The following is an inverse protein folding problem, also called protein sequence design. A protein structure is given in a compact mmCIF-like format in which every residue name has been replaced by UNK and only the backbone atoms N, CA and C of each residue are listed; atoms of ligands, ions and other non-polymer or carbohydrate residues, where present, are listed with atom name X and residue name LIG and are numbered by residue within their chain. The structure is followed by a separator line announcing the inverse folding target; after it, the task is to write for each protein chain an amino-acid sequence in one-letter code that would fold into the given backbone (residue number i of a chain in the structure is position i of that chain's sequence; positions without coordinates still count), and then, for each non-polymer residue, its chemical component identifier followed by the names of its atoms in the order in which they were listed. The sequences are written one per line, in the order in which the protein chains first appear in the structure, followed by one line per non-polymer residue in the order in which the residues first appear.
data_IF_157088080940
#
_entry.id   IF_157088080940
#
_cell.length_a   1.000
_cell.length_b   1.000
_cell.length_c   1.000
_cell.angle_alpha   90.00
_cell.angle_beta   90.00
_cell.angle_gamma   90.00
#
_symmetry.space_group_name_H-M   'P 1'
#
loop_
_entity.id
_entity.type
_entity.pdbx_description
1 polymer ?
#
# COMPACT_ATOMS: atom_id res chain seq x y z
N UNK A 1 3.88 -18.54 15.14
CA UNK A 1 4.25 -16.89 15.03
C UNK A 1 3.77 -16.74 14.01
N UNK A 2 3.08 -15.51 14.30
CA UNK A 2 2.09 -15.02 12.81
C UNK A 2 3.29 -14.73 11.76
N UNK A 3 3.36 -14.87 10.59
CA UNK A 3 4.26 -14.30 9.60
C UNK A 3 3.74 -13.09 9.55
N UNK A 4 5.05 -11.98 9.50
CA UNK A 4 4.38 -10.45 8.93
C UNK A 4 5.70 -10.65 7.46
N UNK A 5 4.89 -9.81 6.39
CA UNK A 5 5.26 -8.90 5.56
C UNK A 5 5.06 -7.65 5.36
N UNK A 6 5.48 -7.08 5.17
CA UNK A 6 5.98 -5.67 4.89
C UNK A 6 5.71 -5.61 3.08
N UNK A 7 4.76 -4.96 2.44
CA UNK A 7 4.87 -4.89 0.95
C UNK A 7 4.56 -4.21 -0.04
N UNK A 8 5.88 -4.05 -0.79
CA UNK A 8 5.63 -2.68 -1.51
C UNK A 8 5.94 -2.89 -3.41
N UNK A 9 5.34 -1.83 -4.12
CA UNK A 9 6.20 -1.56 -5.33
C UNK A 9 6.93 -0.51 -5.91
N UNK A 10 7.72 -0.07 -6.64
CA UNK A 10 8.01 1.56 -7.29
C UNK A 10 7.71 1.45 -8.54
N UNK A 11 8.61 2.84 -9.26
CA UNK A 11 8.16 3.49 -10.45
C UNK A 11 9.74 3.39 -10.48
N UNK A 12 9.76 3.33 -11.87
CA UNK A 12 11.20 3.72 -12.20
C UNK A 12 12.26 5.08 -12.00
N UNK A 13 11.75 5.90 -12.16
CA UNK A 13 12.22 7.34 -11.72
C UNK A 13 12.36 7.30 -10.38
N UNK A 14 11.64 6.39 -9.77
CA UNK A 14 12.45 5.97 -7.91
C UNK A 14 12.98 5.31 -7.84
N UNK A 15 12.81 4.15 -8.58
CA UNK A 15 13.94 3.17 -8.56
C UNK A 15 15.44 3.52 -8.82
N UNK A 16 15.71 4.12 -10.18
CA UNK A 16 16.83 4.47 -10.43
C UNK A 16 17.60 6.00 -9.97
N UNK A 17 17.07 6.57 -9.04
CA UNK A 17 18.08 7.49 -8.35
C UNK A 17 18.92 8.45 -8.87
N UNK A 18 17.86 9.25 -9.75
CA UNK A 18 18.36 10.51 -10.00
C UNK A 18 19.00 11.62 -8.93
N UNK A 19 19.86 12.55 -9.04
CA UNK A 19 20.00 13.25 -7.56
C UNK A 19 19.31 14.02 -6.88
N UNK A 20 18.09 13.94 -7.96
CA UNK A 20 16.95 14.22 -7.31
C UNK A 20 15.78 13.80 -6.17
N UNK A 21 16.19 12.04 -6.38
CA UNK A 21 14.63 11.54 -6.16
C UNK A 21 15.83 10.16 -5.72
N UNK A 22 16.02 10.13 -4.16
CA UNK A 22 16.73 9.42 -3.16
C UNK A 22 15.33 8.65 -2.42
N UNK A 23 13.79 9.12 -2.65
CA UNK A 23 12.57 8.62 -2.38
C UNK A 23 12.96 7.09 -1.98
N UNK A 24 12.73 6.33 -2.59
CA UNK A 24 12.62 4.79 -2.79
C UNK A 24 13.84 4.39 -1.95
N UNK A 25 15.05 4.53 -1.44
CA UNK A 25 15.90 4.68 -0.90
C UNK A 25 15.82 4.66 0.71
N UNK A 26 15.17 5.71 0.76
CA UNK A 26 15.67 6.29 2.22
C UNK A 26 14.20 5.78 2.94
N UNK A 27 13.19 5.92 1.70
CA UNK A 27 11.96 4.91 2.40
C UNK A 27 12.20 3.64 2.99
N UNK A 28 12.21 2.88 1.72
CA UNK A 28 12.99 1.28 2.50
C UNK A 28 14.03 1.57 3.56
N UNK A 29 14.68 1.81 3.43
CA UNK A 29 15.44 1.90 5.07
C UNK A 29 15.04 1.80 5.89
N UNK A 30 13.91 3.03 6.36
CA UNK A 30 13.12 2.99 7.34
C UNK A 30 12.44 1.80 7.48
N UNK A 31 11.85 0.98 6.33
CA UNK A 31 11.38 -0.06 6.46
C UNK A 31 12.37 -1.39 6.96
N UNK A 32 13.51 -1.31 6.75
CA UNK A 32 15.04 -2.06 7.19
C UNK A 32 15.19 -2.18 8.52
N UNK A 33 14.74 -0.94 8.98
CA UNK A 33 15.44 -0.40 10.58
C UNK A 33 13.84 -0.50 11.49
N UNK A 34 12.78 -1.46 10.95
CA UNK A 34 11.35 -1.76 11.63
C UNK A 34 12.09 -2.17 13.35
N UNK A 35 11.56 -1.92 14.52
CA UNK A 35 12.11 -2.70 16.03
C UNK A 35 11.53 -4.37 16.01
N UNK A 36 10.28 -4.57 15.13
CA UNK A 36 10.01 -5.59 15.32
C UNK A 36 10.65 -6.70 14.27
N UNK A 37 10.75 -8.08 14.91
CA UNK A 37 11.29 -9.06 14.38
C UNK A 37 11.24 -9.61 14.65
N UNK A 38 10.76 -11.13 14.00
CA UNK A 38 11.03 -11.40 12.38
C UNK A 38 9.89 -11.18 11.75
N UNK A 39 10.12 -10.38 10.44
CA UNK A 39 9.62 -10.39 9.43
C UNK A 39 10.12 -10.38 8.18
N UNK A 40 9.40 -10.12 6.73
CA UNK A 40 10.19 -9.92 5.80
C UNK A 40 9.61 -8.85 4.67
N UNK A 41 10.13 -8.55 3.34
CA UNK A 41 9.76 -7.16 2.89
C UNK A 41 10.03 -7.52 1.68
N UNK A 42 8.94 -7.79 0.91
CA UNK A 42 8.50 -8.08 -0.29
C UNK A 42 8.45 -7.04 -1.40
N UNK A 43 9.78 -6.70 -2.32
CA UNK A 43 10.05 -5.37 -2.67
C UNK A 43 9.52 -6.14 -4.66
N UNK A 44 8.30 -6.15 -4.73
CA UNK A 44 7.71 -6.32 -5.90
C UNK A 44 8.23 -5.35 -7.19
N UNK A 45 8.72 -6.17 -8.51
CA UNK A 45 9.44 -4.74 -9.07
C UNK A 45 9.21 -5.31 -10.43
N UNK A 46 8.53 -4.41 -11.25
CA UNK A 46 8.24 -5.05 -12.62
C UNK A 46 9.30 -5.08 -13.93
N UNK A 47 9.12 -6.45 -14.23
CA UNK A 47 9.83 -6.59 -15.82
C UNK A 47 9.82 -5.48 -16.39
N UNK A 48 8.64 -4.67 -16.35
CA UNK A 48 8.33 -3.58 -17.37
C UNK A 48 6.78 -2.96 -16.76
N UNK A 49 7.62 -1.69 -17.17
CA UNK A 49 6.77 -0.95 -16.25
C UNK A 49 5.66 0.22 -18.23
N UNK A 50 4.73 0.44 -17.20
CA UNK A 50 3.82 1.02 -17.37
C UNK A 50 3.37 0.58 -19.28
N UNK A 51 2.33 1.38 -19.78
CA UNK A 51 2.29 1.84 -21.62
C UNK A 51 3.04 1.29 -22.52
N UNK A 52 4.31 2.12 -22.09
CA UNK A 52 5.64 1.87 -22.80
C UNK A 52 6.52 1.19 -22.62
N UNK A 53 6.06 -0.26 -21.76
CA UNK A 53 6.52 -1.33 -21.77
C UNK A 53 8.33 -1.26 -21.54
N UNK A 54 8.80 0.00 -20.21
CA UNK A 54 10.25 0.19 -20.11
C UNK A 54 10.44 -0.39 -19.06
N UNK A 55 12.10 -1.41 -19.58
CA UNK A 55 12.81 -2.21 -18.75
C UNK A 55 12.63 -1.83 -17.91
N UNK A 56 12.47 -2.25 -16.52
CA UNK A 56 13.12 -2.26 -15.46
C UNK A 56 14.29 -3.17 -14.78
N UNK A 57 15.77 -2.39 -14.62
CA UNK A 57 16.87 -3.07 -14.27
C UNK A 57 16.88 -3.13 -12.40
N UNK A 58 17.23 -3.64 -11.91
CA UNK A 58 17.78 -3.38 -11.08
C UNK A 58 19.21 -2.91 -10.50
N UNK A 59 18.74 -1.72 -9.70
CA UNK A 59 20.16 -0.63 -9.45
C UNK A 59 21.11 -1.28 -8.60
N UNK A 60 22.35 -1.26 -8.16
CA UNK A 60 23.52 -1.87 -7.81
C UNK A 60 23.05 -1.20 -6.34
N UNK A 61 22.26 -0.39 -5.73
CA UNK A 61 22.17 0.07 -4.51
C UNK A 61 21.19 -0.61 -3.90
N UNK A 62 20.32 -1.36 -4.32
CA UNK A 62 19.17 -2.11 -3.83
C UNK A 62 19.52 -3.41 -3.95
N UNK A 63 20.77 -3.79 -4.97
CA UNK A 63 21.34 -4.97 -4.77
C UNK A 63 22.15 -5.26 -3.28
N UNK A 64 22.86 -4.24 -3.00
CA UNK A 64 24.03 -4.41 -2.14
C UNK A 64 22.67 -4.19 -1.06
N UNK A 65 21.58 -3.71 -0.89
CA UNK A 65 20.90 -3.68 -0.01
C UNK A 65 20.28 -5.16 0.43
N UNK A 66 19.54 -6.36 -0.73
CA UNK A 66 19.42 -7.47 -0.79
C UNK A 66 20.71 -8.14 0.30
N UNK A 67 21.78 -7.88 -0.02
CA UNK A 67 23.14 -8.58 0.60
C UNK A 67 23.14 -8.34 2.15
N UNK A 68 22.71 -6.58 2.45
CA UNK A 68 22.90 -6.44 3.75
C UNK A 68 21.47 -6.63 4.49
N UNK A 69 20.40 -7.28 3.90
CA UNK A 69 19.45 -6.97 4.77
C UNK A 69 18.55 -8.41 4.62
N UNK A 70 18.92 -9.80 5.02
CA UNK A 70 18.30 -10.89 5.09
C UNK A 70 16.98 -11.55 4.44
N UNK A 71 15.87 -10.13 5.44
CA UNK A 71 14.50 -9.84 5.59
C UNK A 71 13.98 -8.85 3.92
N UNK A 72 15.12 -8.57 2.98
CA UNK A 72 14.76 -7.85 2.31
C UNK A 72 14.95 -8.75 0.61
N UNK A 73 13.39 -9.39 -0.30
CA UNK A 73 13.38 -10.29 -0.85
C UNK A 73 12.70 -9.29 -2.01
N UNK A 74 13.41 -9.08 -3.24
CA UNK A 74 13.54 -8.65 -4.22
C UNK A 74 13.40 -9.68 -5.53
N UNK A 75 11.54 -9.29 -5.97
CA UNK A 75 11.01 -10.00 -6.64
C UNK A 75 10.87 -9.30 -8.44
N UNK A 76 11.11 -10.13 -8.80
CA UNK A 76 10.61 -9.88 -10.55
C UNK A 76 8.94 -10.10 -10.69
N UNK A 77 8.23 -9.77 -11.71
CA UNK A 77 7.00 -9.88 -11.92
C UNK A 77 5.98 -8.76 -12.74
N UNK A 78 4.98 -9.26 -13.12
CA UNK A 78 4.14 -8.63 -14.00
C UNK A 78 4.20 -6.66 -13.53
N UNK A 79 3.78 -6.01 -13.82
CA UNK A 79 2.84 -4.48 -13.88
C UNK A 79 1.74 -4.61 -13.92
N UNK A 80 1.12 -4.57 -12.69
CA UNK A 80 -0.38 -4.49 -12.60
C UNK A 80 -0.27 -2.92 -12.17
N UNK A 81 0.29 -1.86 -11.95
CA UNK A 81 0.07 -0.35 -11.50
C UNK A 81 0.26 -0.31 -10.16
N UNK A 82 -0.20 0.57 -9.73
CA UNK A 82 0.02 0.71 -8.22
C UNK A 82 -0.18 -0.41 -7.45
N UNK A 83 -1.46 -1.29 -7.62
CA UNK A 83 -1.73 -2.84 -7.52
C UNK A 83 -0.78 -3.55 -7.11
N UNK A 84 0.29 -3.31 -8.17
CA UNK A 84 1.61 -4.62 -8.00
C UNK A 84 2.50 -4.10 -6.46
N UNK A 85 2.00 -3.74 -5.36
CA UNK A 85 2.66 -3.07 -4.51
C UNK A 85 2.01 -4.71 -3.51
N UNK A 86 1.04 -5.45 -3.76
CA UNK A 86 0.21 -6.64 -2.67
C UNK A 86 -0.07 -7.59 -3.92
N UNK A 87 -0.31 -7.36 -5.42
CA UNK A 87 -0.90 -8.73 -5.85
C UNK A 87 0.39 -10.07 -6.06
N UNK A 88 1.54 -9.56 -6.63
CA UNK A 88 2.77 -10.81 -6.10
C UNK A 88 2.81 -11.10 -4.86
N UNK A 89 2.83 -10.49 -4.15
CA UNK A 89 2.78 -11.07 -2.91
C UNK A 89 1.89 -11.87 -2.12
N UNK A 90 0.55 -11.40 -2.67
CA UNK A 90 -0.39 -12.66 -2.56
C UNK A 90 -0.68 -13.42 -3.22
N UNK A 91 0.06 -13.41 -4.45
CA UNK A 91 0.53 -14.99 -5.70
C UNK A 91 1.41 -15.89 -4.33
N UNK A 92 2.38 -15.64 -3.91
CA UNK A 92 3.51 -16.20 -3.32
C UNK A 92 2.57 -16.52 -1.64
N UNK A 93 2.41 -16.26 -1.39
CA UNK A 93 1.94 -16.51 0.60
C UNK A 93 0.42 -17.21 0.25
N UNK A 94 0.47 -18.01 0.53
CA UNK A 94 -0.26 -19.70 0.80
C UNK A 94 -1.09 -19.31 2.55
N UNK A 95 0.04 -19.34 3.75
CA UNK A 95 -0.80 -18.95 4.82
C UNK A 95 -1.54 -17.70 5.32
N UNK A 96 -2.54 -18.31 5.09
CA UNK A 96 -3.85 -17.65 5.85
C UNK A 96 -4.06 -16.61 6.86
N UNK A 97 -3.01 -16.69 7.46
CA UNK A 97 -2.68 -16.03 8.96
C UNK A 97 -1.62 -15.00 8.90
N UNK A 98 -1.01 -14.95 7.50
CA UNK A 98 0.22 -14.44 7.35
C UNK A 98 -0.69 -12.64 7.30
N UNK A 99 0.32 -11.74 7.99
CA UNK A 99 -0.07 -10.21 7.75
C UNK A 99 0.71 -9.62 7.17
N UNK A 100 0.24 -9.03 5.99
CA UNK A 100 0.34 -8.42 4.73
C UNK A 100 -0.01 -6.79 4.89
N UNK A 101 1.50 -6.27 5.38
CA UNK A 101 1.54 -4.35 5.65
C UNK A 101 1.47 -3.77 4.03
N UNK A 102 0.96 -3.28 3.19
CA UNK A 102 1.29 -2.69 2.35
C UNK A 102 1.65 -0.77 2.60
N UNK A 103 2.72 -0.51 1.71
CA UNK A 103 3.24 0.67 2.49
C UNK A 103 3.78 1.30 0.94
N UNK A 104 3.91 2.58 0.37
CA UNK A 104 4.35 3.19 -0.64
C UNK A 104 6.25 3.20 0.03
N UNK A 105 6.84 3.76 -1.29
CA UNK A 105 8.06 3.22 -1.69
C UNK A 105 8.57 4.60 -1.22
N UNK A 106 7.77 5.74 -1.30
CA UNK A 106 8.18 7.21 -1.27
C UNK A 106 7.91 8.12 0.05
N UNK A 107 7.74 7.04 1.39
CA UNK A 107 7.64 7.71 2.64
C UNK A 107 8.89 7.01 3.81
N UNK A 108 8.73 8.30 4.46
CA UNK A 108 9.12 7.73 5.98
C UNK A 108 8.54 6.91 6.56
N UNK A 109 8.75 5.75 7.21
CA UNK A 109 7.82 5.40 7.92
C UNK A 109 8.70 5.16 9.69
N UNK A 110 7.96 5.42 10.86
CA UNK A 110 8.67 5.07 11.96
C UNK A 110 8.90 3.55 12.26
N UNK A 111 10.25 3.35 13.00
CA UNK A 111 10.31 2.65 13.57
C UNK A 111 9.48 1.57 14.41
N UNK A 112 8.31 1.97 14.86
CA UNK A 112 7.17 1.27 15.13
C UNK A 112 6.03 0.81 14.61
N UNK A 113 6.29 0.76 13.44
CA UNK A 113 5.26 0.61 12.50
C UNK A 113 4.41 -0.93 12.25
N UNK A 114 5.53 -1.55 12.13
CA UNK A 114 4.89 -2.85 12.53
C UNK A 114 4.26 -3.38 13.83
N UNK A 115 5.26 -3.17 15.02
CA UNK A 115 4.51 -3.60 16.47
C UNK A 115 3.05 -2.71 16.12
N UNK A 116 2.30 -1.29 15.32
CA UNK A 116 1.56 -0.76 15.76
C UNK A 116 0.44 -1.23 14.98
N UNK A 117 0.85 -1.86 13.56
CA UNK A 117 -0.70 -3.05 12.88
C UNK A 117 -0.54 -3.79 13.58
N UNK A 118 0.51 -4.87 14.31
CA UNK A 118 0.08 -6.06 15.16
C UNK A 118 -0.50 -5.95 16.50
N UNK A 119 -0.74 -4.95 17.24
CA UNK A 119 -1.13 -4.59 17.82
C UNK A 119 -2.84 -3.49 17.66
N UNK A 120 -2.83 -3.23 16.87
CA UNK A 120 -4.24 -2.81 15.99
C UNK A 120 -4.73 -4.37 15.61
N UNK A 121 -4.15 -5.04 14.82
CA UNK A 121 -4.75 -6.79 14.26
C UNK A 121 -5.29 -7.49 15.78
N UNK A 122 -4.58 -7.29 17.28
CA UNK A 122 -4.93 -8.10 18.46
C UNK A 122 -6.81 -7.28 18.75
N UNK A 123 -6.81 -5.63 18.50
CA UNK A 123 -7.57 -5.33 19.00
C UNK A 123 -9.20 -5.46 17.96
N UNK A 124 -8.41 -5.85 16.55
CA UNK A 124 -10.07 -5.39 15.23
C UNK A 124 -8.95 -7.10 14.38
N UNK A 125 -9.10 -8.01 14.74
CA UNK A 125 -8.57 -8.98 14.08
C UNK A 125 -9.04 -9.47 12.86
N UNK A 126 -10.23 -9.15 12.15
CA UNK A 126 -11.02 -9.15 11.02
C UNK A 126 -11.42 -8.41 10.40
N UNK A 127 -10.38 -7.15 10.48
CA UNK A 127 -10.72 -6.18 9.95
C UNK A 127 -9.77 -5.80 9.05
N UNK A 128 -9.90 -4.84 7.90
CA UNK A 128 -8.22 -4.60 7.29
C UNK A 128 -8.13 -3.10 7.81
N UNK A 129 -6.93 -2.84 7.93
CA UNK A 129 -6.58 -1.97 9.25
C UNK A 129 -5.46 -0.64 8.81
N UNK A 130 -5.67 0.46 8.76
CA UNK A 130 -4.87 1.63 8.15
C UNK A 130 -4.62 3.00 8.88
N UNK A 131 -3.92 3.87 9.08
CA UNK A 131 -3.55 5.05 9.40
C UNK A 131 -3.98 6.33 8.64
N UNK A 132 -4.83 6.09 7.49
CA UNK A 132 -5.22 6.85 6.69
C UNK A 132 -6.57 6.27 5.87
N UNK A 133 -7.95 6.90 5.78
CA UNK A 133 -8.69 7.16 5.07
C UNK A 133 -9.59 8.02 4.47
N UNK A 134 -10.59 7.63 4.27
CA UNK A 134 -11.41 8.87 3.80
C UNK A 134 -12.85 8.33 3.63
N UNK A 135 -13.81 9.25 4.28
CA UNK A 135 -14.92 9.31 4.26
C UNK A 135 -15.51 7.93 5.79
N UNK A 136 -15.28 8.79 6.58
CA UNK A 136 -15.98 7.74 7.80
C UNK A 136 -17.33 7.55 7.77
N UNK A 137 -17.79 6.33 8.02
CA UNK A 137 -19.02 5.52 8.30
C UNK A 137 -20.08 6.44 8.91
N UNK A 138 -19.71 7.43 10.43
CA UNK A 138 -20.64 7.94 11.21
C UNK A 138 -20.63 9.35 10.57
N UNK A 139 -20.01 9.97 9.24
CA UNK A 139 -20.10 11.09 8.66
C UNK A 139 -18.91 12.27 9.50
N UNK A 140 -18.48 11.55 10.20
CA UNK A 140 -17.32 12.47 11.47
C UNK A 140 -16.24 13.11 10.74
N UNK A 141 -15.27 12.62 9.50
CA UNK A 141 -14.51 13.06 9.05
C UNK A 141 -14.59 12.64 7.57
N UNK A 142 -14.32 13.35 6.50
CA UNK A 142 -13.88 13.21 5.26
C UNK A 142 -12.39 12.77 4.68
N UNK A 143 -11.48 13.64 5.39
CA UNK A 143 -10.08 12.64 5.24
C UNK A 143 -9.44 12.68 6.59
N UNK A 144 -9.31 10.83 6.74
CA UNK A 144 -9.36 10.78 8.28
C UNK A 144 -7.68 10.03 8.45
N UNK A 145 -7.01 10.72 8.94
CA UNK A 145 -5.93 10.97 8.99
C UNK A 145 -5.33 11.35 10.88
N UNK A 146 -5.94 11.79 10.93
CA UNK A 146 -5.21 12.32 12.76
C UNK A 146 -6.77 12.37 13.16
N UNK A 147 -6.73 11.03 14.28
CA UNK A 147 -8.36 10.97 14.78
C UNK A 147 -7.77 10.43 16.17
N UNK A 148 -8.89 11.31 16.86
CA UNK A 148 -8.94 10.84 18.30
C UNK A 148 -9.40 9.57 18.31
N UNK A 149 -10.15 9.31 17.90
CA UNK A 149 -10.52 7.19 18.22
C UNK A 149 -10.66 6.83 16.63
N UNK A 150 -10.54 5.79 17.02
CA UNK A 150 -10.50 4.51 15.98
C UNK A 150 -12.07 4.74 15.38
N UNK A 151 -11.84 4.68 13.90
CA UNK A 151 -12.91 5.16 13.08
C UNK A 151 -12.66 4.27 11.50
N UNK A 152 -14.11 4.29 11.65
CA UNK A 152 -14.30 2.75 10.25
C UNK A 152 -14.63 3.99 9.01
N UNK A 153 -14.24 3.49 8.14
CA UNK A 153 -14.06 4.57 6.62
C UNK A 153 -14.46 3.49 5.87
N UNK A 154 -14.96 3.65 4.53
CA UNK A 154 -15.23 3.94 3.33
C UNK A 154 -13.88 3.16 2.42
N UNK A 155 -12.85 3.98 2.38
CA UNK A 155 -11.70 3.64 1.89
C UNK A 155 -10.24 3.95 2.76
N UNK A 156 -9.49 2.84 2.58
CA UNK A 156 -8.10 3.14 3.08
C UNK A 156 -7.60 3.88 2.33
N UNK A 157 -6.54 4.32 2.91
CA UNK A 157 -5.47 4.86 1.95
C UNK A 157 -4.06 4.41 2.12
N UNK A 158 -3.15 3.51 1.10
CA UNK A 158 -2.10 2.53 1.29
C UNK A 158 -0.94 3.67 2.05
N UNK A 159 -0.80 5.45 1.59
CA UNK A 159 0.16 5.97 1.62
C UNK A 159 0.85 6.04 3.32
N UNK A 160 -0.40 5.69 4.52
CA UNK A 160 -0.41 5.94 5.40
C UNK A 160 -0.46 4.38 6.17
N UNK A 161 0.00 3.27 5.15
CA UNK A 161 0.09 1.75 5.03
C UNK A 161 -1.24 1.60 5.66
N UNK A 162 -1.13 -0.20 5.05
CA UNK A 162 -2.38 -0.78 5.53
C UNK A 162 -2.28 -2.10 6.18
N UNK A 163 -2.85 -2.67 6.42
CA UNK A 163 -2.56 -4.41 6.77
C UNK A 163 -3.91 -4.90 5.99
N UNK A 164 -3.72 -6.22 6.07
CA UNK A 164 -4.91 -7.04 5.77
C UNK A 164 -4.53 -8.41 5.87
N UNK A 165 -5.11 -9.37 6.46
CA UNK A 165 -4.63 -11.06 6.53
C UNK A 165 -4.88 -11.70 5.19
N UNK A 166 -3.72 -12.59 4.49
CA UNK A 166 -3.71 -13.20 3.46
C UNK A 166 -5.19 -14.05 3.50
N UNK A 167 -6.02 -14.62 3.99
CA UNK A 167 -7.07 -15.36 4.53
C UNK A 167 -8.22 -14.01 3.80
N UNK A 168 -7.96 -12.59 3.98
CA UNK A 168 -9.18 -11.81 3.16
C UNK A 168 -9.05 -11.83 1.64
N UNK A 169 -7.82 -12.96 1.08
CA UNK A 169 -8.19 -12.95 -0.19
C UNK A 169 -8.47 -14.05 -0.83
N UNK A 170 -9.32 -13.96 -1.64
CA UNK A 170 -9.78 -15.14 -3.09
C UNK A 170 -9.20 -14.00 -4.02
N UNK A 171 -7.81 -14.95 -4.42
CA UNK A 171 -6.87 -13.78 -5.76
C UNK A 171 -7.74 -14.22 -7.10
N UNK A 172 -8.21 -15.28 -7.27
CA UNK A 172 -8.74 -15.59 -8.73
C UNK A 172 -9.80 -15.11 -8.77
N UNK A 173 -11.05 -14.64 -7.86
CA UNK A 173 -12.25 -13.76 -7.40
C UNK A 173 -11.34 -11.93 -7.55
N UNK A 174 -10.00 -11.94 -7.34
CA UNK A 174 -10.23 -10.32 -7.01
C UNK A 174 -9.10 -9.94 -8.32
N UNK A 175 -8.71 -11.03 -9.45
CA UNK A 175 -8.51 -10.67 -10.43
C UNK A 175 -9.15 -10.23 -11.34
N UNK A 176 -10.34 -11.31 -11.34
CA UNK A 176 -11.46 -11.65 -12.54
C UNK A 176 -12.18 -10.01 -12.00
N UNK A 177 -12.53 -10.04 -10.94
CA UNK A 177 -13.52 -8.83 -10.78
C UNK A 177 -13.34 -7.59 -10.54
N UNK A 178 -11.95 -7.66 -9.79
CA UNK A 178 -11.77 -6.07 -9.43
C UNK A 178 -10.08 -5.74 -9.88
N UNK A 179 -9.36 -6.20 -9.78
CA UNK A 179 -7.62 -5.78 -10.25
C UNK A 179 -7.74 -4.91 -11.41
N UNK A 180 -8.78 -5.04 -12.55
CA UNK A 180 -8.44 -3.84 -13.70
C UNK A 180 -10.01 -2.80 -13.79
N UNK A 181 -10.38 -2.31 -12.55
CA UNK A 181 -11.18 -2.02 -12.51
C UNK A 181 -11.27 -0.12 -12.18
N UNK A 182 -9.83 -0.13 -11.64
CA UNK A 182 -9.58 1.43 -11.17
C UNK A 182 -7.96 1.36 -11.34
N UNK A 183 -7.08 2.37 -11.69
CA UNK A 183 -5.67 2.56 -11.25
C UNK A 183 -5.84 3.50 -9.58
N UNK A 184 -6.48 3.47 -9.22
CA UNK A 184 -6.52 4.03 -7.55
C UNK A 184 -7.16 2.53 -6.65
N UNK A 185 -5.85 1.61 -6.19
CA UNK A 185 -5.40 0.66 -5.80
C UNK A 185 -6.30 1.04 -3.66
N UNK A 186 -6.53 2.12 -4.02
CA UNK A 186 -6.90 2.29 -2.53
C UNK A 186 -8.56 2.17 -2.65
N UNK A 187 -8.88 2.72 -3.46
CA UNK A 187 -10.67 2.56 -3.87
C UNK A 187 -10.85 0.72 -4.46
N UNK A 188 -9.90 0.51 -5.14
CA UNK A 188 -9.94 -1.31 -5.32
C UNK A 188 -10.16 -2.38 -3.91
N UNK A 189 -9.18 -1.86 -3.68
CA UNK A 189 -8.97 -2.78 -1.94
C UNK A 189 -9.93 -2.56 -1.28
N UNK A 190 -10.34 -1.49 -0.94
CA UNK A 190 -10.94 -0.96 -0.29
C UNK A 190 -13.03 -1.84 -0.79
N UNK A 191 -13.06 -1.39 -2.27
CA UNK A 191 -14.49 -1.76 -2.56
C UNK A 191 -14.01 -3.82 -2.55
N UNK A 192 -13.04 -4.40 -2.83
CA UNK A 192 -12.92 -5.79 -2.42
C UNK A 192 -13.15 -6.16 -1.19
N UNK A 193 -12.86 -5.33 0.02
CA UNK A 193 -12.80 -5.42 1.14
C UNK A 193 -14.70 -5.66 1.80
N UNK A 194 -15.14 -4.46 1.55
CA UNK A 194 -16.47 -4.61 1.10
C UNK A 194 -17.19 -5.19 0.69
N UNK A 195 -17.02 -5.79 -0.72
CA UNK A 195 -17.23 -7.59 -1.20
C UNK A 195 -17.42 -8.30 0.33
N UNK A 196 -16.14 -8.43 0.39
CA UNK A 196 -15.65 -9.91 1.31
C UNK A 196 -16.61 -9.88 2.48
N UNK A 197 -17.30 -8.28 2.94
CA UNK A 197 -17.73 -7.68 4.29
C UNK A 197 -16.93 -7.79 5.43
N UNK A 198 -15.35 -7.45 4.83
CA UNK A 198 -14.66 -7.37 5.48
C UNK A 198 -14.59 -5.59 6.43
N UNK A 199 -14.74 -5.68 7.09
CA UNK A 199 -14.92 -4.02 7.64
C UNK A 199 -13.29 -3.42 7.35
N UNK A 200 -13.56 -1.97 7.44
CA UNK A 200 -12.16 -1.33 7.58
C UNK A 200 -12.46 -0.02 8.18
N UNK A 201 -11.14 -0.02 8.80
CA UNK A 201 -11.00 1.07 10.14
C UNK A 201 -9.27 1.57 10.28
N UNK A 202 -9.42 3.41 10.33
CA UNK A 202 -8.40 3.89 10.72
C UNK A 202 -8.27 3.85 12.16
N UNK A 203 -6.89 4.19 12.49
CA UNK A 203 -6.19 3.64 13.77
C UNK A 203 -6.03 4.92 14.30
N UNK A 204 -6.43 5.19 15.34
CA UNK A 204 -5.85 7.14 16.11
C UNK A 204 -4.90 6.98 16.84
N UNK A 205 -4.36 7.90 16.76
CA UNK A 205 -3.07 8.74 17.14
C UNK A 205 -2.84 9.26 18.34
N UNK A 206 -4.01 9.32 19.18
CA UNK A 206 -4.25 10.47 20.62
C UNK A 206 -3.45 9.81 21.43
N UNK A 207 -2.04 10.24 21.80
CA UNK A 207 -1.54 9.73 22.86
C UNK A 207 -0.49 8.97 22.96
N UNK A 208 -0.26 8.00 21.91
CA UNK A 208 1.06 7.04 21.90
C UNK A 208 2.49 7.64 20.84
N UNK A 209 2.82 8.24 21.94
CA UNK A 209 3.79 8.84 21.40
C UNK A 209 5.03 8.12 20.70
N UNK A 210 4.81 6.50 21.37
CA UNK A 210 6.36 5.68 20.85
C UNK A 210 5.92 4.77 19.49
N UNK A 211 4.46 5.02 19.46
CA UNK A 211 3.96 3.73 18.29
C UNK A 211 3.19 4.29 17.20
N UNK A 212 3.58 5.84 17.15
CA UNK A 212 2.43 6.62 15.91
C UNK A 212 3.00 6.03 14.98
N UNK A 213 2.67 5.95 13.67
CA UNK A 213 2.47 5.71 12.82
C UNK A 213 2.74 7.15 11.80
N UNK A 214 4.10 8.04 12.42
CA UNK A 214 4.29 9.16 11.79
C UNK A 214 4.61 8.64 10.10
N UNK A 215 4.25 9.36 9.23
CA UNK A 215 4.48 9.14 7.97
C UNK A 215 5.14 10.65 8.20
N UNK A 216 6.13 11.03 7.24
CA UNK A 216 6.70 12.23 7.02
C UNK A 216 6.68 11.91 5.60
N UNK A 217 6.01 12.47 4.58
CA UNK A 217 5.98 12.85 3.64
C UNK A 217 7.70 13.28 3.60
N UNK A 218 8.79 12.76 2.14
CA UNK A 218 9.85 13.39 2.33
C UNK A 218 9.96 14.61 1.11
N UNK A 219 10.37 15.75 2.21
CA UNK A 219 10.52 16.73 1.31
C UNK A 219 10.74 16.58 -0.32
N UNK A 220 10.21 16.14 -1.05
CA UNK A 220 10.45 16.21 -2.27
C UNK A 220 10.99 17.65 -2.70
N UNK A 221 11.78 17.72 -3.05
CA UNK A 221 12.45 19.42 -3.87
C UNK A 221 11.66 18.92 -5.36
N UNK A 222 10.71 19.65 -5.82
CA UNK A 222 11.01 19.13 -7.16
C UNK A 222 9.36 17.96 -7.42
N UNK A 223 8.56 17.81 -7.05
CA UNK A 223 7.31 17.10 -6.83
C UNK A 223 6.47 17.51 -7.83
N UNK A 224 7.08 17.83 -9.16
CA UNK A 224 6.02 17.97 -10.58
C UNK A 224 5.17 16.63 -10.79
N UNK A 225 3.89 16.93 -10.82
CA UNK A 225 3.41 15.71 -11.27
C UNK A 225 3.58 15.08 -12.42
N UNK A 226 4.85 15.37 -12.89
CA UNK A 226 5.10 14.36 -13.87
C UNK A 226 6.07 13.30 -13.44
N UNK A 227 6.92 13.56 -12.58
CA UNK A 227 7.33 12.79 -11.42
C UNK A 227 6.94 12.20 -10.37
N UNK A 228 5.26 11.95 -10.53
CA UNK A 228 4.63 10.77 -10.34
C UNK A 228 4.32 8.92 -11.00
N UNK A 229 4.80 9.54 -11.64
CA UNK A 229 4.96 8.10 -12.94
C UNK A 229 4.12 7.77 -13.30
N UNK A 230 3.55 6.10 -12.98
CA UNK A 230 2.09 5.84 -13.45
C UNK A 230 0.65 6.67 -13.22
N UNK A 231 1.16 7.21 -11.66
CA UNK A 231 0.15 8.23 -11.65
C UNK A 231 0.36 9.31 -12.75
N UNK A 232 0.90 9.84 -13.44
CA UNK A 232 1.42 10.51 -14.26
C UNK A 232 0.47 10.15 -15.69
N UNK A 233 0.90 9.15 -16.30
CA UNK A 233 0.16 8.57 -17.39
C UNK A 233 -1.65 8.75 -17.38
N UNK A 234 -1.77 8.12 -15.94
CA UNK A 234 -3.61 8.18 -15.62
C UNK A 234 -4.04 9.37 -15.91
N UNK A 235 -3.21 10.18 -14.83
CA UNK A 235 -3.62 11.77 -15.00
C UNK A 235 -3.91 12.17 -15.85
N UNK A 236 -3.40 12.47 -17.23
CA UNK A 236 -3.24 12.46 -18.57
C UNK A 236 -4.08 11.69 -19.37
N UNK A 237 -4.56 10.86 -19.09
CA UNK A 237 -5.34 9.96 -20.09
C UNK A 237 -7.01 10.11 -19.27
N UNK A 238 -7.99 10.92 -19.89
CA UNK A 238 -9.18 11.46 -19.95
C UNK A 238 -9.94 9.98 -20.17
N UNK A 239 -9.51 9.01 -21.02
CA UNK A 239 -10.65 7.52 -20.85
C UNK A 239 -10.32 6.72 -19.52
N UNK A 240 -9.44 6.84 -19.31
CA UNK A 240 -8.53 6.19 -17.95
C UNK A 240 -9.34 6.39 -17.24
N UNK A 241 -9.41 8.00 -16.73
CA UNK A 241 -9.81 8.49 -15.32
C UNK A 241 -10.98 8.71 -15.66
N UNK A 242 -11.94 8.54 -16.98
CA UNK A 242 -13.35 8.39 -16.72
C UNK A 242 -14.13 7.11 -16.32
N UNK A 243 -13.11 6.04 -17.13
CA UNK A 243 -13.30 4.48 -16.52
C UNK A 243 -13.27 4.09 -15.16
N UNK A 244 -12.07 4.83 -14.07
CA UNK A 244 -11.75 4.63 -13.37
C UNK A 244 -12.83 5.41 -12.35
N UNK A 245 -12.98 6.67 -12.72
CA UNK A 245 -14.38 7.55 -11.75
C UNK A 245 -16.31 6.39 -11.97
N UNK A 246 -16.24 5.68 -13.62
CA UNK A 246 -17.29 4.71 -13.64
C UNK A 246 -17.02 3.61 -12.58
N UNK A 247 -15.85 3.31 -12.30
CA UNK A 247 -15.99 1.85 -11.75
C UNK A 247 -16.10 2.76 -10.27
N UNK A 248 -15.57 3.21 -9.73
CA UNK A 248 -15.61 3.95 -8.39
C UNK A 248 -17.39 4.16 -7.95
N UNK A 249 -17.86 4.63 -8.54
CA UNK A 249 -18.92 5.00 -8.88
C UNK A 249 -19.90 3.69 -8.30
N UNK A 250 -19.68 2.81 -9.32
CA UNK A 250 -20.25 1.62 -9.31
C UNK A 250 -20.09 0.99 -7.99
N UNK A 251 -19.15 0.88 -7.44
CA UNK A 251 -18.45 0.55 -5.81
C UNK A 251 -19.46 1.14 -5.11
N UNK A 252 -19.62 2.30 -4.87
CA UNK A 252 -20.51 3.12 -4.26
C UNK A 252 -21.83 2.43 -4.84
N UNK A 253 -22.52 2.52 -5.77
CA UNK A 253 -23.99 2.09 -6.08
C UNK A 253 -23.89 0.68 -5.31
N UNK A 254 -23.29 -0.28 -5.44
CA UNK A 254 -23.64 -1.57 -5.48
C UNK A 254 -22.83 -2.11 -3.62
N UNK A 255 -22.74 -0.81 -2.98
CA UNK A 255 -22.13 -0.47 -1.20
C UNK A 255 -21.51 -0.78 -0.88
N UNK A 256 -20.24 -1.73 -1.70
CA UNK A 256 -19.27 -2.06 -1.65
C UNK A 256 -18.01 -1.20 -0.79
N UNK A 257 -18.26 -0.09 -0.47
CA UNK A 257 -17.46 1.47 -0.17
C UNK A 257 -17.88 1.73 1.26
N UNK A 258 -19.45 1.27 1.65
CA UNK A 258 -20.28 1.55 2.62
C UNK A 258 -19.88 0.55 3.85
N UNK A 259 -19.08 -0.38 3.58
CA UNK A 259 -19.31 -1.54 4.40
C UNK A 259 -18.34 -1.61 5.51
#
# INVERSE_FOLDING_TARGET
MTNIIVSLTTIPNRLMETQDHMGTRLGLKTILNQLYSPYEIHFNIPYNYGINNEELSIPLWLSDFQSEYNNLKIFRTTDYGPITKIIPTLERIQDPDTIIIVVDDDLYYMDGLIDAHINARKKYPNYAIGYAGIGSLDGSCHFCTTLSKDTRVKVLEGYKSVSYLRSFFDLDEFKINFMNKSWNDDYVLSAYMGYKNIPKIVMSYENDTDFSPRVESFPVIGHTPIERGGCYEFRNNSDLQNESEININNFYKLGYLER
#
